data_IF_386760515471
#
_entry.id   IF_386760515471
#
_cell.length_a   1.000
_cell.length_b   1.000
_cell.length_c   1.000
_cell.angle_alpha   90.00
_cell.angle_beta   90.00
_cell.angle_gamma   90.00
#
_symmetry.space_group_name_H-M   'P 1'
#
loop_
_entity.id
_entity.type
_entity.pdbx_description
1 polymer ?
#
# COMPACT_ATOMS: atom_id res chain seq x y z
N UNK A 1 -12.03 -10.32 4.44
CA UNK A 1 -11.27 -9.88 6.35
C UNK A 1 -9.90 -9.07 5.95
N UNK A 2 -9.27 -8.70 6.72
CA UNK A 2 -7.92 -8.01 6.69
C UNK A 2 -6.92 -9.21 6.99
N UNK A 3 -7.27 -10.29 7.72
CA UNK A 3 -6.93 -11.48 7.99
C UNK A 3 -7.23 -12.39 6.85
N UNK A 4 -6.16 -12.85 6.28
CA UNK A 4 -6.76 -13.72 5.15
C UNK A 4 -6.65 -15.51 5.87
N UNK A 5 -6.71 -15.99 6.72
CA UNK A 5 -6.37 -17.39 7.51
C UNK A 5 -6.43 -16.92 8.56
N UNK A 6 -6.83 -18.01 9.62
CA UNK A 6 -7.14 -18.13 11.25
C UNK A 6 -8.01 -17.53 11.75
N UNK A 7 -9.31 -17.43 10.65
CA UNK A 7 -10.84 -16.84 10.94
C UNK A 7 -11.68 -18.36 11.98
N UNK A 8 -12.08 -17.70 13.27
CA UNK A 8 -13.01 -18.66 13.66
C UNK A 8 -14.35 -18.65 12.75
N UNK A 9 -14.87 -17.69 12.02
CA UNK A 9 -16.12 -17.44 11.01
C UNK A 9 -15.90 -17.40 10.16
N UNK A 10 -16.19 -18.21 8.74
CA UNK A 10 -16.05 -18.26 7.63
C UNK A 10 -16.90 -16.92 6.80
N UNK A 11 -16.48 -15.79 6.32
CA UNK A 11 -16.85 -14.33 5.56
C UNK A 11 -17.58 -14.91 4.68
N UNK A 12 -18.55 -15.27 4.01
CA UNK A 12 -19.33 -16.04 2.81
C UNK A 12 -18.86 -14.55 1.59
N UNK A 13 -18.88 -14.00 2.33
CA UNK A 13 -18.44 -12.65 1.46
C UNK A 13 -16.79 -12.64 0.53
N UNK A 14 -16.05 -13.73 1.08
CA UNK A 14 -14.31 -13.43 1.09
C UNK A 14 -14.32 -14.95 0.19
N UNK A 15 -13.71 -15.13 -0.72
CA UNK A 15 -13.43 -16.32 -1.56
C UNK A 15 -12.22 -17.06 -1.25
N UNK A 16 -11.99 -16.95 -0.31
CA UNK A 16 -10.87 -18.34 0.68
C UNK A 16 -11.18 -17.96 1.70
N UNK A 17 -10.98 -19.90 2.43
CA UNK A 17 -11.84 -20.19 3.49
C UNK A 17 -10.82 -19.25 4.56
N UNK A 18 -11.47 -18.52 5.08
CA UNK A 18 -10.79 -18.00 6.56
C UNK A 18 -10.32 -18.94 7.48
N UNK A 19 -11.39 -19.92 7.35
CA UNK A 19 -10.81 -20.99 8.46
C UNK A 19 -9.34 -21.88 8.14
N UNK A 20 -8.87 -22.08 6.98
CA UNK A 20 -7.85 -22.82 7.01
C UNK A 20 -6.28 -22.52 7.64
N UNK A 21 -5.90 -23.57 7.20
CA UNK A 21 -4.24 -23.60 8.12
C UNK A 21 -3.28 -22.64 7.12
N UNK A 22 -2.87 -21.72 8.23
CA UNK A 22 -1.94 -20.42 7.67
C UNK A 22 -0.62 -20.86 7.13
N UNK A 23 -0.82 -21.36 5.47
CA UNK A 23 0.39 -21.27 4.50
C UNK A 23 1.00 -20.43 4.32
N UNK A 24 2.86 -20.36 3.81
CA UNK A 24 3.79 -19.22 3.77
C UNK A 24 2.64 -18.09 2.52
N UNK A 25 2.22 -18.84 2.10
CA UNK A 25 1.43 -17.84 0.89
C UNK A 25 0.60 -16.81 1.08
N UNK A 26 -0.30 -17.63 2.28
CA UNK A 26 -1.42 -16.39 3.06
C UNK A 26 -0.83 -15.22 3.81
N UNK A 27 0.56 -15.37 4.37
CA UNK A 27 1.67 -14.70 4.49
C UNK A 27 1.54 -13.39 3.53
N UNK A 28 1.76 -13.51 2.18
CA UNK A 28 2.48 -13.24 1.13
C UNK A 28 1.33 -12.08 0.57
N UNK A 29 -0.11 -13.12 0.77
CA UNK A 29 -1.37 -12.38 0.56
C UNK A 29 -1.94 -11.01 1.19
N UNK A 30 -1.81 -11.49 2.41
CA UNK A 30 -1.71 -10.42 3.55
C UNK A 30 -0.70 -9.26 3.29
N UNK A 31 0.83 -9.36 3.02
CA UNK A 31 1.58 -8.45 2.99
C UNK A 31 1.17 -7.47 1.53
N UNK A 32 0.46 -8.14 0.33
CA UNK A 32 0.49 -7.16 -0.96
C UNK A 32 -0.70 -6.21 -0.44
N UNK A 33 -1.79 -7.07 0.38
CA UNK A 33 -3.26 -6.47 0.84
C UNK A 33 -2.76 -5.31 1.94
N UNK A 34 -1.84 -4.99 2.83
CA UNK A 34 -1.44 -4.24 3.41
C UNK A 34 -0.55 -2.76 2.57
N UNK A 35 0.53 -3.29 1.66
CA UNK A 35 0.93 -2.33 1.20
C UNK A 35 0.62 -1.63 0.23
N UNK A 36 -0.80 -2.29 -0.72
CA UNK A 36 -2.20 -1.96 -1.59
C UNK A 36 -2.86 -0.83 -0.69
N UNK A 37 -3.47 -0.99 0.33
CA UNK A 37 -3.90 -0.57 1.38
C UNK A 37 -2.84 1.14 2.08
N UNK A 38 -1.60 0.98 2.49
CA UNK A 38 -0.72 1.80 2.31
C UNK A 38 -0.25 2.79 1.47
N UNK A 39 -0.20 2.31 0.49
CA UNK A 39 -0.13 2.76 -1.21
C UNK A 39 -1.12 3.68 -1.48
N UNK A 40 -2.35 3.43 -1.49
CA UNK A 40 -3.18 3.78 -2.06
C UNK A 40 -4.48 4.65 -1.39
N UNK A 41 -3.65 4.32 -0.02
CA UNK A 41 -5.38 5.03 1.15
C UNK A 41 -3.95 6.01 2.20
N UNK A 42 -2.81 5.21 2.36
CA UNK A 42 -2.16 6.08 3.35
C UNK A 42 -0.97 7.07 2.83
N UNK A 43 -0.75 6.98 1.87
CA UNK A 43 0.47 7.81 1.12
C UNK A 43 -0.14 9.01 0.66
N UNK A 44 -1.90 8.86 -0.37
CA UNK A 44 -2.36 9.78 -0.28
C UNK A 44 -2.90 10.98 0.44
N UNK A 45 -3.14 10.03 1.58
CA UNK A 45 -3.32 11.22 3.18
C UNK A 45 -2.27 11.70 3.56
N UNK A 46 -1.31 11.16 3.85
CA UNK A 46 -0.01 11.63 4.55
C UNK A 46 0.57 12.60 3.72
N UNK A 47 0.74 12.72 1.59
CA UNK A 47 1.03 13.69 1.19
C UNK A 47 0.38 15.05 1.31
N UNK A 48 -1.06 14.44 1.91
CA UNK A 48 -2.29 15.93 1.29
C UNK A 48 -2.15 16.64 2.89
N UNK A 49 -1.60 15.83 3.51
CA UNK A 49 -1.27 16.50 5.21
C UNK A 49 0.09 17.28 4.78
N UNK A 50 0.87 16.90 4.29
CA UNK A 50 2.61 17.37 4.19
C UNK A 50 2.10 18.67 3.13
N UNK A 51 1.43 18.46 2.11
CA UNK A 51 1.11 19.65 1.29
C UNK A 51 0.33 20.49 1.41
N UNK A 52 -0.50 20.79 2.74
CA UNK A 52 -1.38 21.85 3.22
C UNK A 52 -0.14 22.01 4.33
N UNK A 53 0.17 21.37 5.01
CA UNK A 53 1.37 21.75 5.74
C UNK A 53 2.81 23.04 5.69
N UNK A 54 3.08 22.36 4.42
CA UNK A 54 4.31 22.85 3.83
C UNK A 54 3.56 24.38 3.01
N UNK A 55 2.45 24.52 2.31
CA UNK A 55 1.67 25.41 1.87
C UNK A 55 1.15 26.75 2.99
N UNK A 56 0.69 25.92 4.18
CA UNK A 56 0.37 26.91 5.38
C UNK A 56 2.21 27.62 5.73
N UNK A 57 3.20 27.01 5.87
CA UNK A 57 4.14 27.79 6.18
C UNK A 57 4.77 27.99 5.01
N UNK A 58 5.17 27.83 4.31
CA UNK A 58 5.21 28.86 3.05
C UNK A 58 4.22 30.26 2.66
N UNK A 59 3.07 30.50 3.04
CA UNK A 59 1.94 31.47 3.13
C UNK A 59 2.86 32.65 4.33
N UNK A 60 2.92 32.16 5.51
CA UNK A 60 3.21 32.43 6.59
C UNK A 60 4.75 33.41 6.36
N UNK A 61 5.42 32.37 5.98
CA UNK A 61 7.22 32.72 5.58
C UNK A 61 7.45 34.07 4.76
N UNK A 62 6.54 33.83 4.11
CA UNK A 62 6.98 34.90 2.85
C UNK A 62 7.45 33.99 1.90
N UNK A 63 7.88 32.32 1.57
CA UNK A 63 8.57 31.78 0.85
C UNK A 63 10.37 31.95 1.24
N UNK A 64 10.99 32.24 2.07
CA UNK A 64 12.23 32.58 2.71
C UNK A 64 13.55 31.29 2.36
N UNK A 65 14.18 31.14 2.06
CA UNK A 65 15.17 30.85 1.02
C UNK A 65 15.86 29.23 2.29
N UNK A 66 15.12 29.42 3.69
CA UNK A 66 15.62 28.83 4.61
C UNK A 66 14.15 27.27 4.21
N UNK A 67 13.37 27.78 3.92
CA UNK A 67 11.91 27.03 4.15
C UNK A 67 11.87 26.56 3.18
N UNK A 68 12.48 26.63 2.00
CA UNK A 68 12.37 26.33 0.66
C UNK A 68 13.38 24.82 0.95
N UNK A 69 14.29 24.66 1.30
CA UNK A 69 15.39 24.10 1.41
C UNK A 69 14.92 22.80 2.29
N UNK A 70 14.36 22.90 3.38
CA UNK A 70 13.93 22.60 4.29
C UNK A 70 12.40 21.37 4.16
N UNK A 71 11.47 22.08 3.06
CA UNK A 71 10.53 21.62 2.32
C UNK A 71 11.10 20.23 1.41
N UNK A 72 12.27 20.77 0.42
CA UNK A 72 12.51 20.20 -0.59
C UNK A 72 13.61 18.91 -0.04
N UNK A 73 14.23 19.06 1.36
CA UNK A 73 14.60 17.74 1.86
C UNK A 73 13.39 16.77 2.75
N UNK A 74 12.32 17.26 2.93
CA UNK A 74 11.38 16.40 3.47
C UNK A 74 10.71 15.63 2.58
N UNK A 75 10.72 16.52 1.00
CA UNK A 75 9.94 15.95 -0.35
C UNK A 75 10.83 15.14 -0.88
N UNK A 76 12.03 14.73 -0.29
CA UNK A 76 13.26 14.01 -1.17
C UNK A 76 13.23 12.85 -0.68
N UNK A 77 12.48 13.01 0.77
CA UNK A 77 12.83 11.77 1.81
C UNK A 77 11.17 11.06 1.55
N UNK A 78 10.47 11.82 1.80
CA UNK A 78 8.69 11.11 1.19
C UNK A 78 9.08 10.58 0.11
N UNK A 79 9.95 11.71 -0.56
CA UNK A 79 9.61 10.58 -2.57
C UNK A 79 10.21 9.30 -2.54
N UNK A 80 11.67 9.48 -1.62
CA UNK A 80 12.38 7.87 -1.69
C UNK A 80 11.53 6.35 -0.91
N UNK A 81 10.94 6.81 0.15
CA UNK A 81 9.93 6.30 0.86
C UNK A 81 8.48 5.58 -0.37
N UNK A 82 8.31 6.47 -1.12
CA UNK A 82 7.02 6.12 -1.53
C UNK A 82 7.44 5.32 -2.67
N UNK A 83 8.92 5.31 -3.52
CA UNK A 83 9.25 4.54 -4.31
C UNK A 83 9.90 3.29 -3.45
N UNK A 84 10.28 3.19 -2.98
CA UNK A 84 10.90 1.69 -1.72
C UNK A 84 9.21 0.95 -1.58
N UNK A 85 8.12 1.58 -1.13
CA UNK A 85 6.84 0.89 -1.23
C UNK A 85 6.56 0.32 -2.87
N UNK A 86 6.58 1.24 -3.77
CA UNK A 86 6.20 0.66 -4.87
C UNK A 86 7.16 -0.32 -5.55
N UNK A 87 8.33 -0.11 -5.29
CA UNK A 87 9.37 -1.22 -5.77
C UNK A 87 8.86 -2.64 -5.07
N UNK A 88 8.48 -2.61 -3.31
CA UNK A 88 7.54 -3.66 -2.68
C UNK A 88 6.83 -4.26 -3.21
N UNK A 89 6.23 -3.40 -3.97
CA UNK A 89 4.33 -3.83 -4.04
C UNK A 89 4.59 -4.45 -5.23
N UNK A 90 5.28 -3.79 -6.71
CA UNK A 90 5.76 -4.81 -8.20
C UNK A 90 6.37 -5.94 -7.68
N UNK A 91 7.23 -5.84 -6.16
CA UNK A 91 7.91 -7.22 -6.72
C UNK A 91 7.03 -8.15 -6.23
N UNK A 92 6.21 -8.49 -4.70
CA UNK A 92 5.29 -8.99 -4.48
C UNK A 92 4.39 -9.41 -5.51
N UNK A 93 3.58 -8.49 -6.82
CA UNK A 93 2.61 -8.85 -7.54
C UNK A 93 3.62 -9.49 -8.64
N UNK A 94 5.17 -9.50 -9.13
CA UNK A 94 5.61 -10.27 -9.56
C UNK A 94 5.87 -11.59 -9.16
N UNK A 95 6.05 -12.08 -7.96
CA UNK A 95 6.29 -13.08 -7.16
C UNK A 95 5.15 -13.84 -6.78
N UNK A 96 3.80 -13.31 -6.90
CA UNK A 96 2.70 -13.81 -6.64
C UNK A 96 1.83 -14.17 -7.98
N UNK A 97 2.36 -13.70 -9.10
CA UNK A 97 2.02 -13.93 -10.56
C UNK A 97 2.83 -14.66 -11.66
N UNK A 98 3.95 -15.16 -10.69
CA UNK A 98 5.19 -16.56 -11.00
C UNK A 98 4.30 -17.73 -10.35
N UNK A 99 3.94 -17.89 -9.80
CA UNK A 99 3.08 -18.71 -8.62
C UNK A 99 1.83 -19.30 -9.28
N UNK A 100 1.70 -18.51 -10.49
CA UNK A 100 -0.08 -18.91 -11.13
C UNK A 100 -0.73 -19.04 -9.88
N UNK A 101 -0.74 -17.77 -9.06
CA UNK A 101 -2.05 -17.19 -8.79
C UNK A 101 -2.83 -15.98 -9.66
N UNK A 102 -3.85 -15.99 -10.42
CA UNK A 102 -4.37 -15.43 -11.38
C UNK A 102 -4.93 -13.98 -11.07
N UNK A 103 -3.41 -12.95 -11.13
CA UNK A 103 -3.75 -11.50 -10.62
C UNK A 103 -4.08 -11.07 -11.87
N UNK A 104 -5.28 -10.21 -11.97
CA UNK A 104 -5.85 -9.51 -12.67
C UNK A 104 -5.19 -8.09 -12.39
N UNK A 105 -4.03 -7.17 -13.61
CA UNK A 105 -4.05 -6.16 -13.28
C UNK A 105 -4.75 -4.96 -13.59
N UNK A 106 -6.13 -5.16 -13.36
CA UNK A 106 -7.36 -3.86 -13.94
C UNK A 106 -8.31 -4.72 -13.69
N UNK A 107 -8.64 -5.62 -12.75
CA UNK A 107 -10.10 -6.77 -12.62
C UNK A 107 -10.31 -7.20 -11.11
N UNK A 108 -11.39 -7.62 -11.23
CA UNK A 108 -11.85 -7.85 -9.84
C UNK A 108 -10.94 -9.14 -8.86
N UNK A 109 -10.24 -8.64 -7.75
CA UNK A 109 -9.57 -9.82 -7.23
C UNK A 109 -10.05 -10.62 -6.55
N UNK A 110 -11.47 -11.04 -6.86
CA UNK A 110 -12.24 -11.82 -5.54
C UNK A 110 -12.86 -13.04 -7.07
N UNK A 111 -12.48 -12.79 -8.23
CA UNK A 111 -12.97 -13.89 -9.04
C UNK A 111 -11.64 -14.64 -10.12
N UNK A 112 -11.10 -15.96 -9.28
CA UNK A 112 -10.65 -16.69 -10.06
C UNK A 112 -10.70 -17.89 -9.77
N UNK A 113 -11.28 -18.51 -11.22
CA UNK A 113 -11.74 -19.46 -11.34
C UNK A 113 -10.75 -20.97 -11.35
N UNK A 114 -11.74 -22.10 -10.61
CA UNK A 114 -11.27 -23.28 -10.35
C UNK A 114 -11.54 -24.17 -9.05
#
# INVERSE_FOLDING_TARGET
>A
GLLPCGAIIDDPTTSWHETDSCELKHLFLLLQTLLTFVLWKLVPLTVATLVVATGAIFFFQFGGPGVLTKVRTIWSMVGKGVLILLFSWLFLNFLLGVLEFDINIFGRWYEISG
#
